data_IF_157381767721
#
_entry.id   IF_157381767721
#
_cell.length_a   1.000
_cell.length_b   1.000
_cell.length_c   1.000
_cell.angle_alpha   90.00
_cell.angle_beta   90.00
_cell.angle_gamma   90.00
#
_symmetry.space_group_name_H-M   'P 1'
#
loop_
_entity.id
_entity.type
_entity.pdbx_description
1 polymer ?
#
# COMPACT_ATOMS: atom_id res chain seq x y z
N UNK A 1 -14.44 -47.27 -35.19
CA UNK A 1 -14.31 -47.85 -34.98
C UNK A 1 -15.69 -47.71 -33.58
N UNK A 2 -16.68 -48.16 -33.23
CA UNK A 2 -17.56 -48.26 -32.36
C UNK A 2 -17.47 -47.29 -31.26
N UNK A 3 -18.46 -47.30 -30.64
CA UNK A 3 -19.90 -46.80 -30.33
C UNK A 3 -20.13 -47.43 -28.42
N UNK A 4 -20.75 -46.69 -28.04
CA UNK A 4 -22.01 -46.49 -27.45
C UNK A 4 -21.94 -47.53 -26.11
N UNK A 5 -22.61 -46.64 -25.02
CA UNK A 5 -23.93 -47.39 -24.62
C UNK A 5 -23.78 -45.96 -22.84
N UNK A 6 -24.68 -45.52 -23.02
CA UNK A 6 -26.16 -45.45 -22.91
C UNK A 6 -26.56 -46.10 -21.94
N UNK A 7 -27.61 -45.90 -20.80
CA UNK A 7 -28.24 -46.04 -19.52
C UNK A 7 -28.56 -45.29 -18.33
N UNK A 8 -28.78 -44.56 -18.17
CA UNK A 8 -30.41 -44.11 -17.80
C UNK A 8 -30.78 -45.00 -16.70
N UNK A 9 -30.56 -44.68 -15.04
CA UNK A 9 -32.05 -44.51 -14.51
C UNK A 9 -32.81 -43.70 -13.81
N UNK A 10 -33.73 -43.00 -14.31
CA UNK A 10 -33.98 -41.71 -13.08
C UNK A 10 -34.60 -43.07 -11.63
N UNK A 11 -35.16 -42.52 -10.96
CA UNK A 11 -35.42 -42.74 -9.99
C UNK A 11 -36.49 -42.00 -9.09
N UNK A 12 -37.45 -41.27 -9.26
CA UNK A 12 -38.27 -39.98 -8.88
C UNK A 12 -38.84 -40.98 -7.14
N UNK A 13 -38.03 -40.14 -5.91
CA UNK A 13 -39.34 -40.59 -4.78
C UNK A 13 -39.70 -39.05 -4.11
N UNK A 14 -40.88 -38.77 -4.25
CA UNK A 14 -41.81 -37.46 -4.09
C UNK A 14 -41.92 -38.42 -2.64
N UNK A 15 -41.20 -37.87 -1.79
CA UNK A 15 -41.85 -37.66 -0.41
C UNK A 15 -42.66 -36.56 -0.03
N UNK A 16 -43.98 -36.96 0.10
CA UNK A 16 -45.31 -35.74 0.43
C UNK A 16 -44.81 -35.73 1.80
N UNK A 17 -44.09 -34.78 2.89
CA UNK A 17 -44.31 -34.57 4.17
C UNK A 17 -45.50 -33.50 4.36
N UNK A 18 -46.56 -34.25 5.17
CA UNK A 18 -47.67 -33.92 5.41
C UNK A 18 -47.02 -33.03 6.94
N UNK A 19 -47.36 -31.34 6.54
CA UNK A 19 -46.91 -30.26 6.99
C UNK A 19 -48.02 -30.65 7.94
N UNK A 20 -48.21 -31.00 9.50
CA UNK A 20 -49.21 -31.11 10.45
C UNK A 20 -49.53 -29.37 10.50
N UNK A 21 -50.63 -28.70 10.08
CA UNK A 21 -50.79 -27.40 10.81
C UNK A 21 -51.03 -27.41 12.79
N UNK A 22 -50.12 -27.34 13.23
CA UNK A 22 -50.28 -26.81 14.88
C UNK A 22 -50.44 -25.17 14.77
N UNK A 23 -51.91 -25.00 14.72
CA UNK A 23 -52.34 -23.51 15.42
C UNK A 23 -51.57 -22.92 16.51
N UNK A 24 -50.20 -22.51 16.35
CA UNK A 24 -49.82 -21.31 17.39
C UNK A 24 -51.05 -20.34 17.65
N UNK A 25 -52.47 -20.24 18.02
CA UNK A 25 -52.80 -19.59 18.56
C UNK A 25 -52.57 -19.57 20.07
N UNK A 26 -52.63 -17.86 20.78
CA UNK A 26 -52.32 -17.98 22.14
C UNK A 26 -50.98 -17.92 23.45
N UNK A 27 -50.36 -17.39 22.20
CA UNK A 27 -49.35 -16.62 23.76
C UNK A 27 -49.08 -14.91 23.45
N UNK A 28 -49.99 -14.42 22.88
CA UNK A 28 -49.76 -12.83 22.91
C UNK A 28 -49.80 -12.54 24.21
N UNK A 29 -48.64 -12.58 24.74
CA UNK A 29 -48.46 -12.11 26.24
C UNK A 29 -47.06 -11.54 25.94
N UNK A 30 -46.96 -10.23 26.17
CA UNK A 30 -45.97 -8.64 25.99
C UNK A 30 -44.69 -9.83 25.41
N UNK A 31 -44.78 -9.19 24.16
CA UNK A 31 -43.71 -9.10 23.26
C UNK A 31 -43.67 -7.35 23.01
N UNK A 32 -42.91 -6.81 23.83
CA UNK A 32 -42.46 -5.76 23.80
C UNK A 32 -42.59 -5.01 22.13
N UNK A 33 -42.34 -4.12 21.57
CA UNK A 33 -42.19 -3.76 20.47
C UNK A 33 -40.88 -3.49 20.20
N UNK A 34 -40.11 -4.73 19.74
CA UNK A 34 -38.58 -4.39 19.86
C UNK A 34 -38.52 -3.66 18.60
N UNK A 35 -38.59 -2.41 18.70
CA UNK A 35 -38.52 -1.14 17.54
C UNK A 35 -37.03 -1.41 17.07
N UNK A 36 -37.01 -1.92 15.52
CA UNK A 36 -35.61 -1.93 15.42
C UNK A 36 -34.97 -0.60 14.78
N UNK A 37 -35.38 0.47 15.61
CA UNK A 37 -34.80 1.73 15.59
C UNK A 37 -34.01 1.80 16.77
N UNK A 38 -32.76 2.02 16.75
CA UNK A 38 -31.97 2.39 17.69
C UNK A 38 -32.00 3.59 18.02
N UNK A 39 -32.89 4.33 19.32
CA UNK A 39 -32.98 5.43 19.81
C UNK A 39 -32.04 6.49 19.95
N UNK A 40 -30.98 6.31 19.85
CA UNK A 40 -29.73 6.56 20.91
C UNK A 40 -29.83 7.13 21.97
N UNK A 41 -30.55 6.43 22.93
CA UNK A 41 -30.83 6.83 24.36
C UNK A 41 -30.15 6.27 25.09
N UNK A 42 -28.15 6.69 25.27
CA UNK A 42 -27.66 6.49 25.86
C UNK A 42 -27.95 6.59 27.75
N UNK A 43 -27.88 5.87 28.90
CA UNK A 43 -27.52 6.42 29.73
C UNK A 43 -26.15 6.07 30.59
N UNK A 44 -25.57 7.48 30.40
CA UNK A 44 -24.46 7.67 30.07
C UNK A 44 -23.99 7.58 31.95
N UNK A 45 -24.74 7.77 32.46
CA UNK A 45 -24.31 7.49 34.54
C UNK A 45 -24.67 6.24 35.03
N UNK A 46 -24.74 5.28 33.93
CA UNK A 46 -25.25 4.13 34.72
C UNK A 46 -23.69 3.54 34.81
N UNK A 47 -23.23 2.55 35.84
CA UNK A 47 -21.69 2.18 36.21
C UNK A 47 -21.26 1.65 35.00
N UNK A 48 -22.16 0.32 34.40
CA UNK A 48 -21.92 -0.21 33.34
C UNK A 48 -20.97 0.79 31.89
N UNK A 49 -21.89 1.57 31.33
CA UNK A 49 -21.29 2.22 30.33
C UNK A 49 -20.22 3.12 30.99
N UNK A 50 -20.18 3.80 32.09
CA UNK A 50 -18.54 4.66 32.59
C UNK A 50 -17.42 3.48 32.88
N UNK A 51 -17.76 2.18 32.79
CA UNK A 51 -16.83 1.24 33.22
C UNK A 51 -16.14 0.76 31.81
N UNK A 52 -17.37 0.66 30.65
CA UNK A 52 -17.29 0.54 29.59
C UNK A 52 -16.26 1.40 28.44
N UNK A 53 -16.83 2.55 28.91
CA UNK A 53 -15.66 3.72 28.32
C UNK A 53 -14.08 4.20 28.85
N UNK A 54 -14.12 3.86 30.63
CA UNK A 54 -13.12 3.57 30.59
C UNK A 54 -12.30 2.32 30.19
N UNK A 55 -12.69 1.82 30.00
CA UNK A 55 -12.09 0.12 29.22
C UNK A 55 -11.61 0.24 27.82
N UNK A 56 -12.61 1.00 26.80
CA UNK A 56 -12.59 1.10 25.19
C UNK A 56 -11.50 2.86 25.28
N UNK A 57 -11.47 3.44 26.30
CA UNK A 57 -10.65 4.85 26.53
C UNK A 57 -8.93 4.23 26.49
N UNK A 58 -8.36 2.92 27.55
CA UNK A 58 -7.17 2.60 27.80
C UNK A 58 -7.00 2.15 26.63
N UNK A 59 -7.85 1.17 25.84
CA UNK A 59 -7.27 0.67 24.69
C UNK A 59 -7.25 1.48 23.31
N UNK A 60 -8.02 2.33 23.37
CA UNK A 60 -7.81 3.94 22.39
C UNK A 60 -6.50 4.44 22.85
N UNK A 61 -6.27 4.71 23.41
CA UNK A 61 -4.88 5.29 23.79
C UNK A 61 -3.47 4.50 23.79
N UNK A 62 -4.09 2.93 23.93
CA UNK A 62 -2.77 2.34 24.13
C UNK A 62 -2.42 2.35 22.15
N UNK A 63 -3.62 2.35 21.59
CA UNK A 63 -3.68 2.20 20.07
C UNK A 63 -2.83 3.12 19.85
N UNK A 64 -2.96 4.46 19.87
CA UNK A 64 -2.66 5.69 19.70
C UNK A 64 -1.45 5.53 19.58
N UNK A 65 -0.63 5.14 20.90
CA UNK A 65 0.80 5.58 21.43
C UNK A 65 1.15 4.31 20.36
N UNK A 66 1.17 3.35 20.40
CA UNK A 66 1.59 2.39 19.10
C UNK A 66 1.65 3.06 18.03
N UNK A 67 0.69 3.32 17.53
CA UNK A 67 0.97 4.04 15.90
C UNK A 67 1.93 5.14 16.06
N UNK A 68 1.86 6.45 16.49
CA UNK A 68 2.02 7.22 17.09
C UNK A 68 4.08 7.20 17.14
N UNK A 69 4.44 5.86 17.98
CA UNK A 69 5.59 5.17 17.67
C UNK A 69 6.25 4.65 16.77
N UNK A 70 5.13 4.21 16.37
CA UNK A 70 5.66 3.02 14.85
C UNK A 70 5.88 4.87 13.14
N UNK A 71 5.12 5.35 13.49
CA UNK A 71 5.23 6.57 12.90
C UNK A 71 6.75 7.78 13.28
N UNK A 72 7.38 7.31 14.30
CA UNK A 72 8.61 7.81 14.10
C UNK A 72 9.52 7.30 13.79
N UNK A 73 8.96 6.21 12.72
CA UNK A 73 10.49 5.46 11.77
C UNK A 73 11.50 4.78 12.94
N UNK A 74 12.15 5.00 12.24
CA UNK A 74 13.92 4.67 12.74
C UNK A 74 14.57 5.42 13.98
N UNK A 75 13.48 6.60 14.44
CA UNK A 75 14.11 7.04 15.56
C UNK A 75 14.61 8.56 15.08
N UNK A 76 14.58 9.53 16.35
CA UNK A 76 15.38 10.70 16.01
C UNK A 76 16.97 10.81 15.55
N UNK A 77 17.91 10.20 15.55
CA UNK A 77 19.06 10.26 15.16
C UNK A 77 18.96 9.76 13.62
N UNK A 78 18.37 8.62 13.38
CA UNK A 78 18.76 8.09 11.80
C UNK A 78 17.66 9.32 11.23
N UNK A 79 16.25 9.64 11.39
CA UNK A 79 15.78 11.31 10.95
C UNK A 79 16.89 12.01 11.03
N UNK A 80 17.87 12.73 12.15
CA UNK A 80 18.46 13.57 11.73
C UNK A 80 19.18 13.65 10.90
N UNK A 81 19.78 12.26 10.85
CA UNK A 81 21.13 12.05 9.66
C UNK A 81 20.27 11.74 8.07
N UNK A 82 19.51 11.53 8.22
CA UNK A 82 18.55 11.55 7.17
C UNK A 82 18.57 13.22 6.32
N UNK A 83 17.68 14.09 7.30
CA UNK A 83 17.64 15.11 6.89
C UNK A 83 18.47 15.96 6.70
N UNK A 84 20.19 15.67 7.19
CA UNK A 84 21.58 16.49 7.18
C UNK A 84 22.19 15.94 5.87
N UNK A 85 21.41 15.07 4.41
CA UNK A 85 21.87 14.50 3.54
C UNK A 85 20.86 15.62 2.42
N UNK A 86 19.70 16.09 3.19
CA UNK A 86 18.91 16.87 2.36
C UNK A 86 17.81 16.26 1.70
N UNK A 87 17.33 15.30 2.20
CA UNK A 87 16.44 14.58 2.31
C UNK A 87 15.15 14.69 3.43
N UNK A 88 14.05 14.60 2.40
CA UNK A 88 12.77 15.03 3.33
C UNK A 88 12.60 13.49 4.20
N UNK A 89 11.46 13.23 5.51
CA UNK A 89 11.69 12.11 6.05
C UNK A 89 10.18 11.67 5.44
N UNK A 90 9.65 9.93 4.88
CA UNK A 90 8.57 9.43 4.06
C UNK A 90 7.73 10.67 4.53
N UNK A 91 7.08 10.44 5.30
CA UNK A 91 5.27 10.92 5.81
C UNK A 91 5.71 12.37 5.21
N UNK A 92 6.55 13.33 5.94
CA UNK A 92 6.75 14.78 4.62
C UNK A 92 7.06 15.10 3.33
N UNK A 93 6.82 13.78 3.15
CA UNK A 93 6.82 13.47 1.75
C UNK A 93 5.79 13.01 1.05
N UNK A 94 5.19 12.13 1.75
CA UNK A 94 4.04 11.99 1.54
C UNK A 94 2.42 13.39 1.59
N UNK A 95 2.91 13.67 2.75
CA UNK A 95 2.31 14.88 3.25
C UNK A 95 1.81 16.21 1.92
N UNK A 96 3.52 16.44 1.69
CA UNK A 96 3.56 17.68 0.34
C UNK A 96 3.32 17.05 -0.57
N UNK A 97 2.45 15.10 -1.22
CA UNK A 97 2.36 15.18 -2.66
C UNK A 97 0.92 15.18 -2.33
N UNK A 98 0.43 15.26 -1.16
CA UNK A 98 -0.90 15.21 -1.48
C UNK A 98 -1.82 16.34 -1.48
N UNK A 99 -2.85 16.60 -2.15
CA UNK A 99 -4.07 17.60 -1.99
C UNK A 99 -3.90 18.31 -0.51
N UNK A 100 -4.11 19.44 -0.39
CA UNK A 100 -4.24 19.91 0.70
C UNK A 100 -5.01 20.27 1.86
N UNK A 101 -5.35 19.48 2.92
CA UNK A 101 -6.79 19.15 3.82
C UNK A 101 -7.58 17.83 3.18
N UNK A 102 -6.62 16.88 2.22
CA UNK A 102 -7.38 15.52 1.85
C UNK A 102 -6.59 14.79 2.74
N UNK A 103 -7.25 13.75 2.94
CA UNK A 103 -7.18 12.69 3.72
C UNK A 103 -6.11 11.70 3.74
N UNK A 104 -5.13 10.80 4.47
CA UNK A 104 -4.66 9.66 3.86
C UNK A 104 -5.20 8.64 4.50
N UNK A 105 -5.28 7.78 3.87
CA UNK A 105 -5.77 6.51 4.45
C UNK A 105 -4.33 5.42 4.66
N UNK A 106 -4.04 5.47 5.72
CA UNK A 106 -2.38 4.57 5.85
C UNK A 106 -3.30 3.31 6.37
N UNK A 107 -2.37 2.04 5.02
CA UNK A 107 -2.64 1.24 5.37
C UNK A 107 -1.52 0.46 6.45
N UNK A 108 -2.34 -0.44 7.40
CA UNK A 108 -1.47 -1.42 7.70
C UNK A 108 -0.12 -0.91 8.74
N UNK A 109 -0.29 0.51 9.24
CA UNK A 109 0.60 1.53 10.13
C UNK A 109 1.37 0.59 11.38
N UNK A 110 1.04 -0.61 11.80
CA UNK A 110 1.44 -1.66 12.90
C UNK A 110 2.14 -2.66 12.10
N UNK A 111 2.38 -3.05 11.11
CA UNK A 111 2.89 -3.98 10.32
C UNK A 111 4.34 -4.34 10.82
N UNK A 112 4.74 -5.36 11.36
CA UNK A 112 6.01 -5.93 11.44
C UNK A 112 6.15 -5.20 13.52
N UNK A 113 4.87 -4.86 13.70
CA UNK A 113 4.98 -4.80 15.38
C UNK A 113 5.70 -5.73 16.32
N UNK A 114 6.51 -5.23 17.04
CA UNK A 114 7.11 -6.15 18.00
C UNK A 114 8.02 -7.54 17.10
N UNK A 115 7.89 -7.24 16.01
CA UNK A 115 8.93 -8.06 15.34
C UNK A 115 10.27 -7.92 14.44
N UNK A 116 11.34 -8.62 14.47
CA UNK A 116 12.80 -8.35 14.14
C UNK A 116 13.11 -7.21 15.22
N UNK A 117 13.13 -7.54 16.79
CA UNK A 117 13.68 -6.78 17.69
C UNK A 117 13.10 -5.76 17.93
N UNK A 118 11.62 -5.01 16.90
CA UNK A 118 11.24 -4.18 17.33
C UNK A 118 11.68 -2.98 16.25
N UNK A 119 12.61 -3.54 15.36
CA UNK A 119 13.52 -2.33 14.83
C UNK A 119 12.94 -1.79 13.35
N UNK A 120 12.01 -2.41 13.06
CA UNK A 120 10.85 -2.56 12.02
C UNK A 120 10.01 -1.73 11.85
N UNK A 121 9.88 -0.34 12.33
CA UNK A 121 8.07 -0.08 12.06
C UNK A 121 7.59 0.46 10.97
N UNK A 122 6.74 0.00 10.90
CA UNK A 122 5.52 0.32 10.10
C UNK A 122 6.13 -0.86 8.59
N UNK A 123 6.88 -2.29 8.93
CA UNK A 123 7.54 -2.49 8.00
C UNK A 123 8.83 -2.36 7.20
N UNK A 124 9.39 -0.84 7.34
CA UNK A 124 10.28 0.27 6.86
C UNK A 124 9.33 0.62 5.54
N UNK A 125 8.04 0.66 5.27
CA UNK A 125 7.42 0.96 4.43
C UNK A 125 5.98 1.55 5.17
N UNK A 126 5.68 2.79 4.17
CA UNK A 126 4.70 3.77 4.53
C UNK A 126 3.52 3.12 3.34
N UNK A 127 2.07 2.90 3.35
CA UNK A 127 1.59 2.33 2.15
C UNK A 127 -0.10 3.20 2.38
N UNK A 128 -0.12 3.68 1.76
CA UNK A 128 -2.05 3.86 2.05
C UNK A 128 -2.57 4.99 0.88
N UNK A 129 -3.51 4.90 0.73
CA UNK A 129 -4.48 5.70 -0.15
C UNK A 129 -4.91 7.48 0.13
N UNK A 130 -4.27 7.96 -0.90
CA UNK A 130 -4.17 9.59 -1.14
C UNK A 130 -4.90 10.50 -2.39
N UNK A 131 -5.05 12.07 -2.05
CA UNK A 131 -5.99 12.21 -3.05
C UNK A 131 -4.38 13.17 -3.60
N UNK A 132 -4.28 13.07 -4.94
CA UNK A 132 -3.20 14.35 -5.79
C UNK A 132 -3.64 14.70 -7.06
N UNK A 133 -3.98 16.49 -7.24
CA UNK A 133 -4.56 16.64 -7.85
C UNK A 133 -6.20 16.02 -8.11
N UNK A 134 -6.84 16.13 -7.08
CA UNK A 134 -7.97 15.11 -7.52
C UNK A 134 -8.08 13.97 -7.85
N UNK A 135 -7.05 13.05 -8.06
CA UNK A 135 -7.11 11.73 -8.47
C UNK A 135 -6.59 10.90 -6.82
N UNK A 136 -7.58 10.20 -6.88
CA UNK A 136 -7.17 8.74 -6.11
C UNK A 136 -5.90 8.02 -6.12
N UNK A 137 -4.89 7.95 -5.50
CA UNK A 137 -3.86 7.34 -5.94
C UNK A 137 -3.55 6.08 -4.95
N UNK A 138 -2.56 5.17 -4.89
CA UNK A 138 -1.98 4.29 -4.19
C UNK A 138 -0.73 4.92 -3.79
N UNK A 139 0.01 5.21 -2.69
CA UNK A 139 1.35 5.61 -2.17
C UNK A 139 1.71 4.59 -1.50
N UNK A 140 3.16 4.27 -1.84
CA UNK A 140 4.07 3.67 -1.35
C UNK A 140 5.41 4.12 -1.17
N UNK A 141 5.80 4.29 0.27
CA UNK A 141 6.74 5.28 0.51
C UNK A 141 7.87 4.37 1.22
N UNK A 142 8.92 4.17 0.82
CA UNK A 142 10.37 3.70 1.27
C UNK A 142 10.41 4.09 2.97
N UNK A 143 10.84 4.08 3.67
CA UNK A 143 11.31 4.76 5.14
C UNK A 143 12.73 4.43 4.89
N UNK A 144 13.49 4.97 4.70
CA UNK A 144 15.04 5.27 4.50
C UNK A 144 15.71 5.25 5.96
N UNK A 145 14.44 5.86 7.08
CA UNK A 145 15.39 5.66 8.67
C UNK A 145 15.42 4.92 9.14
N UNK A 146 14.28 3.43 8.56
CA UNK A 146 14.22 2.70 8.75
C UNK A 146 15.09 1.20 8.31
N UNK A 147 16.59 0.87 8.90
CA UNK A 147 17.22 0.00 8.67
C UNK A 147 18.02 0.52 6.81
N UNK A 148 17.71 1.87 6.40
CA UNK A 148 17.89 2.51 5.22
C UNK A 148 17.05 1.61 4.39
N UNK A 149 16.12 2.00 4.35
CA UNK A 149 14.60 1.32 3.84
C UNK A 149 14.58 0.17 3.18
N UNK A 150 15.35 -1.07 3.51
CA UNK A 150 15.68 -2.35 3.19
C UNK A 150 14.44 -2.84 2.94
N UNK A 151 13.98 -4.10 2.29
CA UNK A 151 12.89 -4.99 2.75
C UNK A 151 13.38 -6.04 3.43
N UNK A 152 12.13 -6.43 4.75
CA UNK A 152 11.89 -7.33 4.79
C UNK A 152 11.45 -8.87 4.24
N UNK A 153 10.84 -9.42 4.80
CA UNK A 153 10.06 -10.28 4.55
C UNK A 153 8.34 -9.35 4.66
N UNK A 154 8.04 -9.10 6.06
CA UNK A 154 6.87 -8.35 6.14
C UNK A 154 6.84 -7.11 5.55
N UNK A 155 7.90 -6.03 4.52
CA UNK A 155 8.17 -5.28 4.05
C UNK A 155 7.25 -5.54 2.68
N UNK A 156 7.82 -6.52 1.99
CA UNK A 156 7.39 -7.41 0.59
C UNK A 156 5.91 -7.62 1.05
N UNK A 157 5.21 -8.15 2.14
CA UNK A 157 3.61 -8.60 2.32
C UNK A 157 2.77 -6.81 2.52
N UNK A 158 3.56 -6.51 2.74
CA UNK A 158 3.12 -4.67 2.98
C UNK A 158 2.74 -4.45 1.44
N UNK A 159 3.79 -4.31 0.51
CA UNK A 159 3.88 -3.89 -0.18
C UNK A 159 2.70 -4.25 -1.42
N UNK A 160 3.02 -5.62 -1.67
CA UNK A 160 1.97 -6.90 -2.33
C UNK A 160 0.43 -6.63 -1.90
N UNK A 161 0.28 -6.08 -0.59
CA UNK A 161 -1.27 -5.88 -0.14
C UNK A 161 -1.12 -4.76 -0.54
N UNK A 162 -0.20 -3.32 -0.27
CA UNK A 162 -0.87 -2.53 -1.08
C UNK A 162 -1.42 -2.44 -3.03
N UNK A 163 -0.44 -2.85 -3.63
CA UNK A 163 -0.54 -3.34 -5.34
C UNK A 163 -2.15 -3.76 -5.04
N UNK A 164 -2.28 -5.22 -4.23
CA UNK A 164 -3.28 -5.91 -4.45
C UNK A 164 -4.93 -4.98 -4.59
N UNK A 165 -4.90 -3.81 -3.26
CA UNK A 165 -5.92 -2.95 -3.08
C UNK A 165 -5.67 -2.10 -4.27
N UNK A 166 -4.47 -1.75 -4.79
CA UNK A 166 -4.88 -0.65 -5.99
C UNK A 166 -5.29 -1.40 -7.01
N UNK A 167 -4.85 -2.44 -7.35
CA UNK A 167 -4.99 -3.01 -8.49
C UNK A 167 -6.65 -3.71 -8.81
N UNK A 168 -6.95 -3.72 -7.78
CA UNK A 168 -8.73 -4.30 -7.00
C UNK A 168 -9.92 -2.93 -6.95
N UNK A 169 -8.88 -1.94 -6.78
CA UNK A 169 -9.36 -0.53 -6.93
C UNK A 169 -9.44 0.49 -8.23
N UNK A 170 -8.56 -0.04 -9.00
CA UNK A 170 -8.23 0.51 -10.41
C UNK A 170 -7.51 2.02 -9.91
N UNK A 171 -6.14 1.77 -9.11
CA UNK A 171 -5.69 3.12 -8.51
C UNK A 171 -4.51 2.98 -8.68
N UNK A 172 -3.86 4.64 -9.72
CA UNK A 172 -2.30 5.01 -10.02
C UNK A 172 -1.91 4.46 -8.81
N UNK A 173 -0.21 4.14 -9.08
CA UNK A 173 0.37 3.36 -7.56
C UNK A 173 2.09 4.58 -7.86
N UNK A 174 1.89 5.40 -6.85
CA UNK A 174 3.02 6.64 -6.66
C UNK A 174 4.19 6.04 -5.75
N UNK A 175 5.06 4.94 -6.24
CA UNK A 175 5.97 4.79 -5.36
C UNK A 175 7.16 5.83 -5.08
N UNK A 176 7.12 6.47 -3.87
CA UNK A 176 8.74 6.68 -3.30
C UNK A 176 9.46 6.15 -3.22
N UNK A 177 10.93 5.92 -4.16
CA UNK A 177 11.58 5.00 -3.54
C UNK A 177 13.16 5.12 -3.26
N UNK A 178 12.99 4.86 -1.83
CA UNK A 178 14.30 5.09 -1.07
C UNK A 178 15.01 3.83 -0.35
N UNK A 179 15.30 2.61 -1.08
CA UNK A 179 15.23 1.80 -0.60
C UNK A 179 17.32 0.68 -1.46
N UNK A 180 17.39 0.50 -0.06
CA UNK A 180 18.97 -0.83 0.18
C UNK A 180 18.42 -2.11 -0.77
N UNK A 181 17.51 -2.27 -1.28
CA UNK A 181 17.30 -3.72 -2.07
C UNK A 181 16.59 -4.37 -0.71
N UNK A 182 16.80 -5.95 -0.95
CA UNK A 182 16.50 -6.80 0.13
C UNK A 182 17.68 -6.90 0.91
N UNK A 183 16.52 -7.39 2.88
CA UNK A 183 17.29 -7.35 3.81
C UNK A 183 18.61 -8.76 3.53
N UNK A 184 19.57 -8.86 3.01
CA UNK A 184 20.40 -10.05 3.01
C UNK A 184 20.41 -11.09 3.64
N UNK A 185 20.59 -10.77 5.13
CA UNK A 185 20.26 -11.74 6.55
C UNK A 185 19.20 -12.89 6.31
N UNK A 186 18.03 -11.88 5.78
CA UNK A 186 16.60 -12.73 5.48
C UNK A 186 16.24 -13.27 3.99
N UNK A 187 16.87 -13.24 3.18
CA UNK A 187 17.49 -13.26 1.46
C UNK A 187 16.33 -14.91 1.48
N UNK A 188 16.51 -15.47 2.02
CA UNK A 188 15.65 -16.80 2.36
C UNK A 188 14.56 -16.44 2.02
N UNK A 189 13.59 -16.03 3.16
CA UNK A 189 12.18 -15.66 3.69
C UNK A 189 11.63 -14.66 2.78
N UNK A 190 12.68 -13.75 1.67
CA UNK A 190 12.42 -12.68 1.05
C UNK A 190 12.33 -13.01 -0.58
N UNK A 191 12.94 -14.02 -0.74
CA UNK A 191 12.87 -14.25 -2.93
C UNK A 191 12.77 -15.65 -2.91
N UNK A 192 12.08 -16.46 -2.17
CA UNK A 192 12.27 -18.01 -2.92
C UNK A 192 10.88 -18.33 -3.54
N UNK A 193 9.28 -17.54 -2.89
CA UNK A 193 8.37 -17.62 -2.86
C UNK A 193 7.48 -17.31 -4.20
N UNK A 194 6.10 -17.18 -4.74
CA UNK A 194 5.20 -16.60 -5.65
C UNK A 194 5.18 -15.36 -4.67
N UNK A 195 4.68 -15.19 -3.73
CA UNK A 195 4.43 -14.42 -3.01
C UNK A 195 5.57 -13.17 -2.59
N UNK A 196 6.44 -13.62 -2.65
CA UNK A 196 7.46 -12.51 -2.35
C UNK A 196 7.96 -11.75 -3.27
N UNK A 197 9.33 -11.27 -3.10
CA UNK A 197 9.49 -10.07 -3.80
C UNK A 197 9.69 -9.76 -5.12
N UNK A 198 9.40 -11.07 -6.15
CA UNK A 198 9.68 -11.04 -7.61
C UNK A 198 8.09 -10.63 -7.86
N UNK A 199 7.00 -10.97 -7.18
CA UNK A 199 5.57 -10.65 -7.28
C UNK A 199 5.51 -9.03 -7.23
N UNK A 200 6.09 -8.27 -6.27
CA UNK A 200 6.02 -6.97 -6.74
C UNK A 200 6.29 -6.29 -7.98
N UNK A 201 7.27 -7.28 -8.90
CA UNK A 201 7.51 -6.86 -10.37
C UNK A 201 6.42 -6.98 -11.65
N UNK A 202 5.88 -8.80 -11.02
CA UNK A 202 4.64 -9.17 -11.45
C UNK A 202 3.59 -8.37 -11.60
N UNK A 203 3.60 -7.57 -10.27
CA UNK A 203 2.24 -7.22 -10.39
C UNK A 203 2.46 -5.85 -10.67
N UNK A 204 3.48 -4.80 -10.79
CA UNK A 204 3.71 -4.15 -11.14
C UNK A 204 3.80 -3.69 -12.99
N UNK A 205 4.53 -4.72 -13.43
CA UNK A 205 4.36 -5.30 -15.41
C UNK A 205 2.86 -5.16 -15.27
N UNK A 206 1.88 -6.07 -14.67
CA UNK A 206 0.31 -6.44 -14.84
C UNK A 206 -0.41 -5.18 -14.74
N UNK A 207 -0.54 -4.38 -13.86
CA UNK A 207 -1.01 -3.38 -13.57
C UNK A 207 -1.17 -2.63 -14.50
N UNK A 208 0.30 -1.93 -14.84
CA UNK A 208 0.86 -1.36 -16.28
C UNK A 208 -0.05 -2.19 -17.46
N UNK A 209 0.31 -2.78 -17.65
CA UNK A 209 -0.77 -3.71 -18.79
C UNK A 209 -2.25 -3.36 -18.74
N UNK A 210 -2.71 -3.71 -17.55
CA UNK A 210 -4.20 -2.82 -17.50
C UNK A 210 -4.62 -1.46 -17.16
N UNK A 211 -3.49 -0.90 -17.88
CA UNK A 211 -3.85 0.60 -17.68
C UNK A 211 -3.67 1.49 -16.23
N UNK A 212 -3.55 0.87 -15.50
CA UNK A 212 -3.15 1.43 -13.97
C UNK A 212 -1.71 1.87 -13.97
N UNK A 213 -1.93 2.82 -14.35
CA UNK A 213 -0.51 4.08 -14.25
C UNK A 213 0.81 3.68 -13.00
N UNK A 214 1.35 3.17 -13.21
CA UNK A 214 3.09 3.57 -12.42
C UNK A 214 3.46 4.37 -12.43
N UNK A 215 4.08 5.34 -11.25
CA UNK A 215 4.81 5.91 -10.84
C UNK A 215 5.86 5.93 -10.52
N UNK A 216 6.74 5.96 -10.63
CA UNK A 216 8.27 5.80 -9.54
C UNK A 216 8.64 7.27 -9.24
N UNK A 217 8.95 7.18 -7.92
CA UNK A 217 10.03 8.69 -8.10
C UNK A 217 10.92 8.69 -6.69
N UNK A 218 11.87 8.34 -7.41
CA UNK A 218 13.69 7.82 -6.99
C UNK A 218 14.11 9.33 -6.23
N UNK A 219 14.10 8.79 -4.72
CA UNK A 219 14.41 10.00 -3.72
C UNK A 219 15.20 9.53 -3.23
N UNK A 220 16.24 8.55 -3.05
CA UNK A 220 17.27 7.65 -2.61
C UNK A 220 17.81 7.13 -2.78
N UNK A 221 18.67 6.26 -2.61
CA UNK A 221 19.29 4.82 -3.32
C UNK A 221 17.84 3.76 -3.70
N UNK A 222 18.35 3.26 -5.40
CA UNK A 222 17.33 2.47 -5.58
C UNK A 222 18.55 1.47 -5.99
N UNK A 223 18.77 0.07 -4.78
CA UNK A 223 19.74 -0.81 -5.26
C UNK A 223 19.47 -2.14 -5.43
N UNK A 224 19.92 -3.22 -6.16
CA UNK A 224 19.72 -4.61 -6.68
C UNK A 224 18.02 -4.39 -6.76
N UNK A 225 17.39 -5.38 -6.03
CA UNK A 225 15.53 -5.28 -6.47
C UNK A 225 14.77 -4.24 -6.18
N UNK A 226 15.43 -3.18 -5.32
CA UNK A 226 15.11 -1.52 -5.50
C UNK A 226 14.92 -1.08 -6.96
N UNK A 227 15.76 -1.31 -7.47
CA UNK A 227 16.35 -0.69 -9.28
C UNK A 227 15.10 -0.79 -10.22
N UNK A 228 14.68 -1.73 -9.94
CA UNK A 228 13.29 -2.51 -11.04
C UNK A 228 12.20 -1.74 -10.67
N UNK A 229 11.84 -1.37 -9.42
CA UNK A 229 10.57 -0.31 -9.01
C UNK A 229 10.40 0.55 -10.29
N UNK A 230 11.74 1.38 -10.38
CA UNK A 230 11.82 3.23 -11.27
C UNK A 230 11.31 2.15 -12.75
N UNK A 231 12.60 1.76 -13.00
CA UNK A 231 12.92 0.99 -14.37
C UNK A 231 11.48 -0.30 -15.17
N UNK A 232 11.04 -0.31 -14.26
CA UNK A 232 9.46 -0.57 -14.78
C UNK A 232 8.60 0.17 -14.55
N UNK A 233 7.97 1.53 -13.89
CA UNK A 233 7.75 2.29 -13.88
C UNK A 233 7.00 2.79 -15.23
N UNK A 234 5.72 3.06 -15.32
CA UNK A 234 4.93 4.05 -16.61
C UNK A 234 5.78 5.74 -16.88
N UNK A 235 6.19 5.92 -15.92
CA UNK A 235 6.65 7.27 -15.27
C UNK A 235 7.41 7.17 -14.45
N UNK A 236 9.33 8.01 -14.65
CA UNK A 236 10.18 7.82 -13.63
C UNK A 236 10.63 9.18 -13.47
N UNK A 237 10.84 9.71 -12.39
CA UNK A 237 11.51 11.00 -11.57
C UNK A 237 12.69 10.22 -10.56
N UNK A 238 13.62 11.16 -10.65
CA UNK A 238 15.00 10.89 -10.12
C UNK A 238 15.63 12.37 -9.67
N UNK A 239 15.63 12.31 -8.45
CA UNK A 239 16.34 13.34 -7.93
C UNK A 239 18.10 13.57 -7.47
N UNK A 240 18.72 14.65 -8.16
CA UNK A 240 19.63 14.71 -8.61
C UNK A 240 20.64 14.96 -7.09
N UNK A 241 21.70 14.27 -7.15
CA UNK A 241 22.93 13.80 -6.21
C UNK A 241 22.22 12.88 -4.64
N UNK A 242 20.85 12.81 -4.85
CA UNK A 242 20.33 11.57 -4.08
C UNK A 242 19.70 10.51 -4.50
N UNK A 243 18.75 10.88 -5.77
CA UNK A 243 18.84 9.53 -5.94
C UNK A 243 19.76 9.06 -7.09
N UNK A 244 19.55 7.23 -6.60
CA UNK A 244 20.30 6.49 -7.51
C UNK A 244 19.44 5.48 -8.19
N UNK A 245 20.15 4.57 -9.41
CA UNK A 245 19.55 3.47 -9.51
C UNK A 245 20.84 2.58 -10.13
N UNK A 246 21.07 1.17 -10.03
CA UNK A 246 22.14 0.19 -9.83
C UNK A 246 21.72 -1.01 -9.89
N UNK A 247 21.93 -2.28 -10.45
CA UNK A 247 21.79 -3.44 -9.97
C UNK A 247 22.83 -3.39 -8.81
N UNK A 248 24.34 -2.99 -9.00
CA UNK A 248 24.81 -3.30 -7.87
C UNK A 248 25.78 -1.88 -7.48
N UNK A 249 25.99 -1.59 -6.68
CA UNK A 249 26.74 -0.21 -5.93
C UNK A 249 28.19 0.08 -6.55
N UNK A 250 28.82 0.94 -5.87
CA UNK A 250 29.88 0.99 -6.03
C UNK A 250 31.19 0.04 -5.41
N UNK A 251 30.40 -0.58 -4.39
CA UNK A 251 32.03 -1.61 -3.52
C UNK A 251 31.45 -2.61 -4.45
N UNK A 252 30.39 -3.05 -4.92
CA UNK A 252 30.95 -4.33 -5.93
C UNK A 252 31.25 -4.26 -7.48
N UNK A 253 31.05 -3.19 -7.82
CA UNK A 253 31.98 -2.90 -9.12
C UNK A 253 33.14 -2.46 -9.05
N UNK A 254 33.76 -2.36 -7.91
CA UNK A 254 35.03 -1.91 -7.02
C UNK A 254 35.88 -3.80 -7.19
N UNK A 255 34.59 -4.51 -6.32
CA UNK A 255 35.18 -5.61 -6.26
C UNK A 255 35.11 -6.80 -7.44
N UNK A 256 34.18 -6.11 -8.42
CA UNK A 256 34.50 -6.71 -9.61
C UNK A 256 35.37 -6.77 -11.16
N UNK A 257 35.14 -5.39 -10.83
CA UNK A 257 36.15 -4.56 -11.69
C UNK A 257 37.50 -3.74 -11.87
N UNK A 258 37.80 -3.89 -10.12
CA UNK A 258 38.69 -2.97 -9.51
C UNK A 258 38.35 -1.21 -10.19
N UNK A 259 37.13 -0.96 -10.99
CA UNK A 259 37.04 0.87 -11.19
C UNK A 259 36.41 1.58 -10.07
N UNK A 260 36.98 2.31 -9.78
CA UNK A 260 36.51 3.22 -8.35
C UNK A 260 35.60 4.62 -8.96
N UNK A 261 34.45 4.35 -9.03
CA UNK A 261 33.38 4.93 -9.37
C UNK A 261 32.23 5.88 -8.24
N UNK A 262 31.49 6.73 -8.20
CA UNK A 262 30.96 7.29 -7.38
C UNK A 262 29.64 7.13 -7.85
N UNK A 263 28.70 7.04 -6.66
CA UNK A 263 27.42 6.41 -6.79
C UNK A 263 26.48 7.29 -7.93
N UNK A 264 26.95 8.58 -8.11
CA UNK A 264 26.27 9.54 -9.25
C UNK A 264 26.93 9.53 -10.38
N UNK A 265 27.95 8.80 -10.68
CA UNK A 265 28.84 8.73 -12.04
C UNK A 265 28.24 6.90 -12.53
N UNK A 266 28.12 6.68 -11.06
CA UNK A 266 27.26 4.96 -12.06
C UNK A 266 26.09 4.92 -11.93
N UNK A 267 24.59 5.83 -11.35
CA UNK A 267 23.53 5.78 -11.57
C UNK A 267 23.03 6.83 -11.09
N UNK A 268 23.38 7.83 -10.83
CA UNK A 268 22.64 9.11 -10.31
C UNK A 268 21.57 9.50 -12.00
N UNK A 269 20.99 10.64 -11.44
CA UNK A 269 20.16 11.66 -12.26
C UNK A 269 21.27 12.03 -13.68
N UNK A 270 22.04 12.62 -13.74
CA UNK A 270 22.66 12.88 -15.23
C UNK A 270 22.39 11.65 -16.02
N UNK A 271 22.99 10.36 -15.17
CA UNK A 271 23.25 9.25 -16.13
C UNK A 271 22.26 8.66 -16.93
N UNK A 272 20.97 8.74 -15.58
CA UNK A 272 19.76 8.38 -15.88
C UNK A 272 18.76 9.06 -16.96
N UNK A 273 19.11 10.59 -16.60
CA UNK A 273 17.73 11.19 -17.75
C UNK A 273 18.48 11.54 -18.83
N UNK A 274 20.15 11.65 -18.80
CA UNK A 274 20.72 12.37 -19.99
C UNK A 274 21.47 11.34 -21.29
N UNK A 275 21.71 9.46 -20.32
CA UNK A 275 22.48 8.70 -21.42
C UNK A 275 21.95 7.51 -21.18
N UNK A 276 21.56 6.91 -20.59
CA UNK A 276 20.84 6.18 -20.49
C UNK A 276 18.97 5.52 -20.85
N UNK A 277 18.21 6.71 -20.85
CA UNK A 277 16.82 7.03 -20.50
C UNK A 277 16.53 6.16 -19.75
N UNK A 278 16.34 5.57 -18.50
CA UNK A 278 15.83 4.87 -17.48
C UNK A 278 14.99 5.72 -16.86
N UNK A 279 15.54 6.53 -16.50
CA UNK A 279 14.23 7.77 -16.26
C UNK A 279 14.17 8.90 -16.88
N UNK A 280 12.97 9.50 -16.65
CA UNK A 280 12.03 10.98 -17.91
C UNK A 280 12.26 11.86 -17.25
N UNK A 281 11.99 12.03 -16.00
CA UNK A 281 12.22 12.98 -14.93
C UNK A 281 13.22 13.26 -14.15
N UNK A 282 13.62 14.72 -14.67
CA UNK A 282 14.89 15.16 -13.82
C UNK A 282 14.95 16.36 -12.89
N UNK A 283 15.03 15.70 -11.89
CA UNK A 283 14.57 17.10 -10.07
C UNK A 283 15.63 17.35 -9.42
N UNK A 284 15.64 18.70 -9.04
CA UNK A 284 16.47 19.11 -8.38
C UNK A 284 17.03 19.00 -6.73
N UNK A 285 15.81 18.40 -6.58
CA UNK A 285 15.50 18.05 -5.15
C UNK A 285 14.13 17.55 -4.80
N UNK A 286 13.77 16.91 -3.72
CA UNK A 286 12.74 16.46 -3.31
C UNK A 286 11.86 17.15 -3.09
N UNK A 287 11.37 18.15 -2.83
CA UNK A 287 10.04 19.17 -3.16
C UNK A 287 10.00 19.28 -4.78
N UNK A 288 10.56 19.55 -5.27
CA UNK A 288 10.91 19.66 -7.22
C UNK A 288 10.49 18.34 -7.83
N UNK A 289 10.84 17.39 -7.15
CA UNK A 289 10.58 15.86 -7.25
C UNK A 289 8.86 15.60 -7.16
N UNK A 290 8.62 15.68 -6.34
CA UNK A 290 7.13 15.76 -5.92
C UNK A 290 6.17 16.96 -6.78
N UNK A 291 6.44 17.85 -6.47
CA UNK A 291 5.69 18.76 -7.65
C UNK A 291 5.41 18.06 -9.45
N UNK A 292 6.78 17.72 -9.85
CA UNK A 292 7.01 16.87 -10.90
C UNK A 292 5.86 15.80 -11.02
N UNK A 293 5.50 15.17 -9.13
CA UNK A 293 5.21 14.00 -9.31
C UNK A 293 3.44 14.48 -9.59
N UNK A 294 3.17 15.65 -8.95
CA UNK A 294 1.38 16.33 -9.00
C UNK A 294 1.48 16.27 -10.35
N UNK A 295 2.49 17.03 -11.06
CA UNK A 295 1.71 17.66 -12.47
C UNK A 295 1.64 15.64 -13.71
N UNK A 296 2.67 15.23 -13.31
CA UNK A 296 2.38 13.70 -13.96
C UNK A 296 0.72 13.64 -13.95
N UNK A 297 1.22 13.08 -12.95
CA UNK A 297 -0.54 12.74 -12.47
C UNK A 297 -1.57 13.62 -12.59
N UNK A 298 -1.45 14.59 -12.74
CA UNK A 298 -2.44 15.91 -13.34
C UNK A 298 -2.95 15.60 -15.19
N UNK A 299 -2.03 15.18 -15.56
CA UNK A 299 -1.87 14.88 -17.03
C UNK A 299 -2.15 13.37 -17.63
N UNK A 300 -2.18 12.16 -16.62
CA UNK A 300 -3.10 11.04 -16.55
C UNK A 300 -4.29 11.01 -17.02
N UNK A 301 -5.09 12.44 -17.18
CA UNK A 301 -6.59 12.14 -17.07
C UNK A 301 -7.01 11.04 -17.08
N UNK A 302 -6.55 10.02 -16.11
CA UNK A 302 -6.83 9.09 -15.17
C UNK A 302 -8.48 8.99 -14.72
N UNK A 303 -9.40 8.81 -15.23
CA UNK A 303 -11.21 8.72 -14.48
C UNK A 303 -11.08 6.71 -14.25
N UNK A 304 -11.74 7.14 -12.99
CA UNK A 304 -12.33 5.49 -12.79
C UNK A 304 -13.37 5.18 -13.16
N UNK A 305 -13.46 4.30 -14.06
CA UNK A 305 -14.28 3.57 -14.92
C UNK A 305 -15.39 3.27 -13.04
N UNK A 306 -16.49 3.13 -12.85
CA UNK A 306 -17.23 3.39 -12.27
C UNK A 306 -17.70 1.40 -12.33
N UNK A 307 -17.90 0.60 -11.58
CA UNK A 307 -17.48 -0.45 -11.20
C UNK A 307 -19.31 -1.00 -11.43
N UNK A 308 -20.00 0.21 -11.40
CA UNK A 308 -22.03 -0.25 -11.20
C UNK A 308 -22.32 0.53 -12.63
N UNK A 309 -23.24 -0.10 -13.28
CA UNK A 309 -24.01 0.89 -13.95
C UNK A 309 -25.06 1.45 -12.84
N UNK A 310 -25.05 2.86 -13.18
CA UNK A 310 -26.34 3.80 -12.75
C UNK A 310 -27.60 3.03 -13.60
N UNK A 311 -28.42 2.84 -13.01
CA UNK A 311 -29.34 2.94 -13.02
C UNK A 311 -30.28 4.78 -12.89
N UNK A 312 -30.94 4.98 -13.70
CA UNK A 312 -31.80 6.33 -13.75
C UNK A 312 -32.63 6.22 -12.07
N UNK A 313 -32.59 6.84 -11.18
CA UNK A 313 -33.68 7.02 -9.77
C UNK A 313 -34.82 6.84 -10.23
N UNK A 314 -35.87 5.46 -10.44
CA UNK A 314 -37.31 5.98 -10.60
C UNK A 314 -37.56 6.17 -9.01
N UNK A 315 -38.65 7.60 -8.42
CA UNK A 315 -39.32 7.49 -7.49
C UNK A 315 -40.34 7.06 -7.35
N UNK A 316 -40.47 6.27 -5.77
CA UNK A 316 -41.31 5.55 -5.86
C UNK A 316 -42.75 6.35 -6.28
N UNK A 317 -43.65 5.31 -6.71
CA UNK A 317 -45.18 5.83 -6.99
C UNK A 317 -45.98 5.76 -5.51
N UNK A 318 -45.93 7.05 -4.45
CA UNK A 318 -46.85 7.59 -3.63
C UNK A 318 -46.70 8.82 -3.40
#
# INVERSE_FOLDING_TARGET
MLTNLCGVLRSSARHSLLLSSRSFASQAGALGSFSNVLDGALNVKSSQFQESQAHMAKLTNELRERVTKARQGGGEAARARHESRGKMPVRDRIDSLLDPGSPFLELSPLAAYDMYGGDVPSAGIVTGIGRINGVECMILGNDATVKGGTYFPLTVKKHLRAQEIAQENRLPCVYLVDSGGAFLPLQADIFPDRDHFGREFYNQATMSAMGIPQIAVVMGSCTAGGAYVPAMSDESVIVKGNGTVFLGGPPLVKAATGEVITPEELGGADVHCRTSGVTDHYANNDAHALDITRRIVSNLNYRKEPSVTQTPIEEPIY
#
